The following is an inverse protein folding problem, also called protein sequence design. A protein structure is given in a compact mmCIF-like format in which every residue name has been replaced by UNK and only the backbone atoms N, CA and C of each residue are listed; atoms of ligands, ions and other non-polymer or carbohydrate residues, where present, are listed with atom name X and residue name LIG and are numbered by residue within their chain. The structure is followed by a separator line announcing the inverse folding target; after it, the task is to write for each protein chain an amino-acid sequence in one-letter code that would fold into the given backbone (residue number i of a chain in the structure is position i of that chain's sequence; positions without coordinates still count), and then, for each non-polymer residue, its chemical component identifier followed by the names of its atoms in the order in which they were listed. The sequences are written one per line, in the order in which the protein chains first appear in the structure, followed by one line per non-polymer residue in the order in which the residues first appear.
data_IF_349234227813
#
_entry.id   IF_349234227813
#
_cell.length_a   1.000
_cell.length_b   1.000
_cell.length_c   1.000
_cell.angle_alpha   90.00
_cell.angle_beta   90.00
_cell.angle_gamma   90.00
#
_symmetry.space_group_name_H-M   'P 1'
#
loop_
_entity.id
_entity.type
_entity.pdbx_description
1 polymer ?
#
# COMPACT_ATOMS: atom_id res chain seq x y z
N UNK A 1 -12.27 -36.18 -11.06
CA UNK A 1 -12.65 -35.16 -11.33
C UNK A 1 -13.04 -33.71 -11.02
N UNK A 2 -12.20 -32.80 -10.16
CA UNK A 2 -12.58 -31.61 -9.09
C UNK A 2 -13.75 -30.69 -10.28
N UNK A 3 -14.69 -29.96 -9.32
CA UNK A 3 -15.68 -28.87 -10.42
C UNK A 3 -14.37 -27.99 -11.04
N UNK A 4 -13.90 -27.59 -10.06
CA UNK A 4 -12.66 -26.68 -10.29
C UNK A 4 -12.29 -26.58 -11.27
N UNK A 5 -11.35 -27.54 -11.80
CA UNK A 5 -11.01 -28.00 -13.13
C UNK A 5 -11.61 -28.09 -14.12
N UNK A 6 -13.02 -28.42 -13.67
CA UNK A 6 -13.88 -28.36 -15.14
C UNK A 6 -14.03 -26.66 -15.77
N UNK A 7 -14.38 -26.19 -14.51
CA UNK A 7 -14.81 -24.44 -14.24
C UNK A 7 -13.47 -23.31 -14.88
N UNK A 8 -11.95 -23.92 -15.04
CA UNK A 8 -10.94 -23.57 -15.24
C UNK A 8 -10.60 -23.94 -16.71
N UNK A 9 -10.87 -25.10 -17.04
CA UNK A 9 -10.72 -25.86 -18.65
C UNK A 9 -11.84 -25.09 -19.46
N UNK A 10 -13.14 -24.47 -18.96
CA UNK A 10 -14.10 -23.75 -19.79
C UNK A 10 -13.59 -22.25 -20.01
N UNK A 11 -13.18 -21.61 -18.93
CA UNK A 11 -13.02 -20.57 -18.84
C UNK A 11 -11.33 -19.85 -19.74
N UNK A 12 -10.48 -20.74 -19.71
CA UNK A 12 -9.08 -20.34 -20.26
C UNK A 12 -8.54 -21.79 -21.48
N UNK A 13 -9.34 -22.23 -21.87
CA UNK A 13 -9.13 -23.41 -23.15
C UNK A 13 -7.99 -24.04 -22.88
N UNK A 14 -7.26 -24.40 -24.05
CA UNK A 14 -5.99 -25.39 -23.78
C UNK A 14 -5.05 -25.41 -23.62
N UNK A 15 -4.99 -23.45 -23.13
CA UNK A 15 -3.51 -23.45 -22.28
C UNK A 15 -2.95 -23.84 -21.18
N UNK A 16 -2.44 -24.15 -21.50
CA UNK A 16 -1.25 -25.65 -20.38
C UNK A 16 -0.43 -25.00 -19.21
N UNK A 17 -0.75 -24.76 -18.26
CA UNK A 17 0.01 -24.49 -17.11
C UNK A 17 1.90 -23.90 -17.65
N UNK A 18 2.56 -24.65 -18.04
CA UNK A 18 3.34 -24.77 -18.67
C UNK A 18 3.53 -22.79 -19.34
N UNK A 19 2.41 -23.03 -20.16
CA UNK A 19 2.56 -21.99 -21.77
C UNK A 19 1.84 -20.75 -20.43
N UNK A 20 0.95 -21.07 -19.90
CA UNK A 20 0.67 -19.70 -18.50
C UNK A 20 1.90 -19.20 -17.65
N UNK A 21 2.77 -19.85 -17.26
CA UNK A 21 4.11 -19.88 -16.86
C UNK A 21 4.82 -19.17 -17.76
N UNK A 22 5.33 -19.47 -18.72
CA UNK A 22 6.26 -18.78 -19.84
C UNK A 22 5.50 -17.47 -20.27
N UNK A 23 4.22 -17.08 -20.46
CA UNK A 23 3.82 -15.71 -20.59
C UNK A 23 4.04 -14.95 -19.53
N UNK A 24 4.21 -15.54 -18.43
CA UNK A 24 4.45 -14.34 -17.11
C UNK A 24 5.49 -14.20 -16.90
N UNK A 25 6.30 -15.25 -17.19
CA UNK A 25 7.54 -15.46 -17.34
C UNK A 25 8.15 -13.89 -17.65
N UNK A 26 7.40 -13.68 -18.79
CA UNK A 26 8.32 -12.93 -20.39
C UNK A 26 7.20 -11.65 -20.19
N UNK A 27 6.01 -11.44 -19.23
CA UNK A 27 5.39 -9.95 -18.89
C UNK A 27 6.15 -9.52 -17.68
N UNK A 28 6.88 -10.39 -17.00
CA UNK A 28 7.70 -9.83 -15.62
C UNK A 28 9.38 -9.51 -16.24
N UNK A 29 10.08 -10.77 -17.10
CA UNK A 29 11.67 -9.65 -17.68
C UNK A 29 10.87 -8.61 -18.56
N UNK A 30 10.21 -8.63 -19.74
CA UNK A 30 9.54 -7.26 -20.17
C UNK A 30 9.37 -6.07 -20.20
N UNK A 31 8.33 -6.29 -18.96
CA UNK A 31 7.36 -5.48 -18.70
C UNK A 31 7.97 -5.10 -17.30
N UNK A 32 7.77 -5.67 -16.51
CA UNK A 32 8.01 -5.69 -14.57
C UNK A 32 9.37 -4.92 -14.69
N UNK A 33 10.41 -6.05 -14.89
CA UNK A 33 11.72 -5.50 -14.39
C UNK A 33 12.23 -4.04 -15.41
N UNK A 34 12.22 -3.82 -16.38
CA UNK A 34 12.68 -2.47 -17.17
C UNK A 34 11.61 -1.18 -16.15
N UNK A 35 10.69 -1.38 -16.10
CA UNK A 35 9.63 -0.42 -15.22
C UNK A 35 10.45 -0.05 -13.57
N UNK A 36 10.66 -1.29 -13.18
CA UNK A 36 11.04 -1.53 -11.90
C UNK A 36 12.78 -0.42 -11.67
N UNK A 37 13.10 -1.20 -12.63
CA UNK A 37 14.86 -0.42 -12.68
C UNK A 37 14.66 0.99 -13.16
N UNK A 38 13.71 1.85 -13.79
CA UNK A 38 13.36 3.09 -13.99
C UNK A 38 13.02 4.00 -12.27
N UNK A 39 12.01 2.73 -11.83
CA UNK A 39 11.57 3.13 -10.64
C UNK A 39 12.91 3.40 -9.39
N UNK A 40 13.31 2.34 -9.84
CA UNK A 40 14.68 2.38 -8.72
C UNK A 40 15.63 3.52 -8.87
N UNK A 41 16.08 3.47 -10.47
CA UNK A 41 17.22 4.77 -11.04
C UNK A 41 16.52 5.98 -10.24
N UNK A 42 15.16 6.77 -10.86
CA UNK A 42 14.23 7.53 -9.99
C UNK A 42 14.50 7.91 -8.27
N UNK A 43 14.36 7.34 -7.61
CA UNK A 43 14.63 6.78 -6.76
C UNK A 43 15.62 7.84 -6.42
N UNK A 44 16.77 7.20 -7.11
CA UNK A 44 18.27 7.66 -6.37
C UNK A 44 18.38 8.88 -7.20
N UNK A 45 17.76 9.26 -8.00
CA UNK A 45 17.73 10.56 -8.58
C UNK A 45 17.01 11.46 -7.74
N UNK A 46 16.19 11.52 -7.10
CA UNK A 46 15.55 12.59 -6.48
C UNK A 46 16.06 12.66 -5.31
N UNK A 47 16.79 14.26 -5.59
CA UNK A 47 17.34 14.81 -4.41
C UNK A 47 15.87 15.67 -3.59
N UNK A 48 16.09 15.12 -2.46
CA UNK A 48 14.96 15.13 -1.10
C UNK A 48 15.50 14.84 -0.29
N UNK A 49 14.80 15.81 0.93
CA UNK A 49 15.14 14.34 2.26
C UNK A 49 13.61 14.66 2.69
N UNK A 50 12.94 14.26 1.62
CA UNK A 50 10.99 13.98 2.15
C UNK A 50 10.88 12.99 1.71
N UNK A 51 10.59 11.81 2.03
CA UNK A 51 10.41 10.42 2.02
C UNK A 51 8.62 10.19 2.26
N UNK A 52 8.07 9.14 1.54
CA UNK A 52 6.42 8.68 1.28
C UNK A 52 7.37 7.29 2.26
N UNK A 53 6.39 6.67 3.41
CA UNK A 53 7.08 5.67 4.15
C UNK A 53 5.68 4.64 3.57
N UNK A 54 5.80 3.37 2.89
CA UNK A 54 4.95 2.63 2.82
C UNK A 54 5.04 1.63 3.75
N UNK A 55 4.00 1.16 4.73
CA UNK A 55 4.31 0.33 5.41
C UNK A 55 3.30 -0.73 5.03
N UNK A 56 3.76 -1.51 5.29
CA UNK A 56 3.21 -3.47 4.55
C UNK A 56 3.11 -4.20 5.78
N UNK A 57 1.42 -4.14 5.99
CA UNK A 57 1.07 -5.40 7.50
C UNK A 57 1.70 -6.68 6.94
N UNK A 58 2.21 -7.64 7.74
CA UNK A 58 2.05 -9.05 7.70
C UNK A 58 0.61 -9.31 7.42
N UNK A 59 -0.08 -8.87 8.26
CA UNK A 59 -1.19 -9.49 8.40
C UNK A 59 -2.73 -8.81 7.50
N UNK A 60 -1.53 -8.34 6.21
CA UNK A 60 -2.09 -7.60 4.83
C UNK A 60 -3.30 -8.24 4.52
N UNK A 61 -3.48 -9.81 4.11
CA UNK A 61 -4.77 -10.46 3.45
C UNK A 61 -5.19 -11.62 4.65
N UNK A 62 -4.53 -11.95 5.46
CA UNK A 62 -4.83 -13.27 6.49
C UNK A 62 -4.28 -12.75 7.55
N UNK A 63 -4.92 -13.41 8.81
CA UNK A 63 -4.06 -13.34 10.57
C UNK A 63 -2.62 -14.28 10.02
N UNK A 64 -2.23 -14.64 9.02
CA UNK A 64 -0.79 -15.54 8.83
C UNK A 64 -0.24 -15.27 7.74
N UNK A 65 -0.31 -14.22 7.29
CA UNK A 65 0.30 -13.55 5.84
C UNK A 65 1.70 -12.71 5.72
N UNK A 66 2.90 -13.81 6.45
CA UNK A 66 4.32 -12.87 6.30
C UNK A 66 4.44 -13.47 4.82
N UNK A 67 3.60 -14.09 3.55
CA UNK A 67 4.12 -13.86 2.62
C UNK A 67 3.19 -12.75 1.44
N UNK A 68 2.57 -12.00 2.77
CA UNK A 68 1.90 -10.69 1.89
C UNK A 68 2.68 -9.48 1.62
N UNK A 69 3.58 -9.28 2.37
CA UNK A 69 4.44 -8.04 2.46
C UNK A 69 5.14 -8.33 0.72
N UNK A 70 5.94 -8.79 0.47
CA UNK A 70 6.88 -8.98 -0.53
C UNK A 70 5.94 -8.93 -2.24
N UNK A 71 4.52 -9.44 -2.02
CA UNK A 71 4.04 -9.80 -2.92
C UNK A 71 3.24 -8.48 -3.27
N UNK A 72 2.56 -7.82 -2.20
CA UNK A 72 2.40 -6.26 -1.64
C UNK A 72 3.55 -4.96 -2.43
N UNK A 73 4.49 -5.55 -2.38
CA UNK A 73 6.07 -4.64 -2.47
C UNK A 73 6.20 -5.27 -3.98
N UNK A 74 6.31 -6.07 -4.54
CA UNK A 74 6.13 -6.64 -6.07
C UNK A 74 5.26 -5.70 -6.86
N UNK A 75 3.91 -6.13 -6.56
CA UNK A 75 2.88 -5.33 -7.30
C UNK A 75 3.43 -3.63 -7.26
N UNK A 76 3.21 -3.29 -5.88
CA UNK A 76 3.51 -1.33 -6.10
C UNK A 76 4.53 -0.38 -6.32
N UNK A 77 5.93 -1.75 -6.30
CA UNK A 77 7.26 -0.71 -6.20
C UNK A 77 7.53 0.34 -7.36
N UNK A 78 7.30 -0.34 -8.77
CA UNK A 78 7.03 0.95 -9.45
C UNK A 78 6.31 1.74 -9.58
N UNK A 79 5.00 1.69 -9.45
CA UNK A 79 4.40 2.45 -9.29
C UNK A 79 4.02 3.63 -8.40
N UNK A 80 4.39 3.11 -7.13
CA UNK A 80 4.19 4.28 -6.02
C UNK A 80 5.90 4.48 -5.83
N UNK A 81 6.76 4.34 -6.22
CA UNK A 81 8.29 4.76 -6.34
C UNK A 81 8.05 6.21 -7.39
N UNK A 82 7.86 5.52 -8.91
CA UNK A 82 7.50 6.54 -9.52
C UNK A 82 6.39 7.86 -9.14
N UNK A 83 5.72 7.76 -9.00
CA UNK A 83 4.36 8.89 -8.10
C UNK A 83 5.33 9.67 -7.08
N UNK A 84 5.73 8.90 -6.07
CA UNK A 84 6.28 9.74 -5.22
C UNK A 84 7.45 10.78 -5.61
N UNK A 85 8.05 9.84 -6.53
CA UNK A 85 9.70 10.67 -7.10
C UNK A 85 9.16 11.89 -8.00
N UNK A 86 8.05 12.00 -8.60
CA UNK A 86 7.33 12.75 -9.19
C UNK A 86 6.79 14.17 -8.48
N UNK A 87 6.44 13.72 -7.22
CA UNK A 87 6.36 15.05 -6.43
C UNK A 87 7.86 15.20 -5.77
N UNK A 88 8.73 15.07 -6.09
CA UNK A 88 9.73 15.05 -5.11
C UNK A 88 9.92 14.81 -3.68
N UNK A 89 9.42 13.57 -3.21
CA UNK A 89 9.48 12.19 -2.04
C UNK A 89 10.59 11.26 -2.96
N UNK A 90 11.01 10.21 -1.87
CA UNK A 90 11.63 9.42 -2.05
C UNK A 90 10.67 8.20 -1.23
N UNK A 91 10.45 7.39 -2.21
CA UNK A 91 10.19 6.09 -0.99
C UNK A 91 10.44 5.21 -0.77
N UNK A 92 10.28 4.95 0.76
CA UNK A 92 10.92 3.88 1.70
C UNK A 92 9.52 2.72 2.63
N UNK A 93 10.23 1.25 2.44
CA UNK A 93 9.16 0.25 2.38
C UNK A 93 9.61 -0.24 3.39
N UNK A 94 8.47 -0.52 4.29
CA UNK A 94 8.65 -1.28 5.55
C UNK A 94 8.29 -2.35 5.42
N UNK A 95 8.66 -3.72 5.27
CA UNK A 95 7.83 -5.03 5.37
C UNK A 95 7.67 -6.13 6.44
N UNK A 96 6.60 -6.21 6.72
CA UNK A 96 5.96 -6.56 8.00
C UNK A 96 6.22 -5.36 9.13
N UNK A 97 5.46 -4.70 8.97
CA UNK A 97 5.67 -2.89 9.78
C UNK A 97 4.95 -3.69 10.99
N UNK A 98 5.58 -2.95 12.29
CA UNK A 98 5.12 -3.45 13.44
C UNK A 98 4.01 -1.45 13.87
N UNK A 99 4.22 -1.54 14.88
CA UNK A 99 3.40 -0.27 15.69
C UNK A 99 4.54 0.52 16.11
N UNK A 100 5.67 -0.02 16.18
CA UNK A 100 7.08 0.35 16.53
C UNK A 100 6.84 1.61 15.41
N UNK A 101 7.73 0.92 14.30
CA UNK A 101 7.96 1.39 12.60
C UNK A 101 7.04 2.70 12.28
N UNK A 102 5.23 2.56 12.76
CA UNK A 102 4.66 3.25 12.51
C UNK A 102 4.96 4.47 13.26
N UNK A 103 4.83 4.46 14.53
CA UNK A 103 5.59 5.40 15.79
C UNK A 103 7.27 6.52 15.01
N UNK A 104 7.86 5.68 14.27
CA UNK A 104 9.18 6.24 14.27
C UNK A 104 8.79 7.15 12.90
N UNK A 105 8.36 6.47 11.91
CA UNK A 105 7.57 7.10 11.03
C UNK A 105 6.75 8.69 11.30
N UNK A 106 6.22 8.70 12.61
CA UNK A 106 5.21 9.51 13.12
C UNK A 106 6.53 10.72 13.38
N UNK A 107 7.36 10.19 14.27
CA UNK A 107 8.22 11.11 14.76
C UNK A 107 9.21 12.09 13.89
N UNK A 108 9.88 11.50 12.80
CA UNK A 108 11.00 11.27 12.11
C UNK A 108 10.22 12.19 10.89
N UNK A 109 10.37 13.57 10.90
CA UNK A 109 10.05 14.66 10.19
C UNK A 109 10.71 14.52 8.55
N UNK A 110 11.20 13.43 8.34
CA UNK A 110 11.87 13.23 6.97
C UNK A 110 10.51 12.42 5.84
N UNK A 111 9.59 11.61 6.63
CA UNK A 111 8.45 11.00 6.27
C UNK A 111 7.51 12.65 6.36
N UNK A 112 7.10 12.43 5.50
CA UNK A 112 5.73 13.58 4.82
C UNK A 112 4.26 12.98 4.04
N UNK A 113 4.92 11.57 3.13
CA UNK A 113 3.58 10.75 2.91
C UNK A 113 3.93 9.19 3.37
N UNK A 114 2.61 9.11 3.78
CA UNK A 114 2.44 7.71 4.66
C UNK A 114 1.30 7.08 3.80
N UNK A 115 1.65 5.60 3.64
CA UNK A 115 0.96 4.62 2.88
C UNK A 115 0.69 3.57 4.21
N UNK A 116 -0.29 2.78 4.53
CA UNK A 116 -0.81 1.85 4.85
C UNK A 116 -1.13 0.79 4.17
N UNK A 117 -0.62 -0.45 4.21
CA UNK A 117 -1.30 -1.69 3.22
C UNK A 117 -1.81 -2.85 4.05
N UNK A 118 -2.97 -3.14 4.44
CA UNK A 118 -3.29 -4.37 4.99
C UNK A 118 -5.02 -4.00 5.78
N UNK A 119 -5.28 -4.78 6.84
CA UNK A 119 -6.37 -4.99 7.51
C UNK A 119 -6.69 -3.73 7.90
N UNK A 120 -7.80 -3.20 8.44
CA UNK A 120 -8.48 -1.95 8.92
C UNK A 120 -9.57 -1.02 8.45
N UNK A 121 -9.87 -0.10 8.96
CA UNK A 121 -10.87 1.35 8.83
C UNK A 121 -10.21 2.06 9.00
N UNK A 122 -10.87 3.35 8.64
CA UNK A 122 -10.64 4.97 8.09
C UNK A 122 -9.89 5.34 9.64
N UNK A 123 -10.05 4.51 10.48
CA UNK A 123 -9.81 5.31 12.19
C UNK A 123 -8.81 3.86 12.91
N UNK A 124 -7.96 2.94 11.79
CA UNK A 124 -7.47 1.57 12.53
C UNK A 124 -6.67 1.46 11.11
N UNK A 125 -5.66 0.55 11.68
CA UNK A 125 -4.43 -0.26 11.23
C UNK A 125 -4.12 -0.86 11.81
N UNK A 126 -4.29 -2.56 10.96
CA UNK A 126 -3.68 -3.65 11.59
C UNK A 126 -2.13 -4.08 11.31
N UNK A 127 -1.13 -3.63 12.23
CA UNK A 127 0.30 -3.67 12.13
C UNK A 127 -0.10 -4.81 11.98
N UNK A 128 2.03 -5.33 12.07
CA UNK A 128 2.29 -6.94 12.53
C UNK A 128 1.57 -7.38 13.39
N UNK A 129 2.16 -6.54 14.73
CA UNK A 129 2.38 -6.99 15.75
C UNK A 129 1.23 -6.64 17.01
N UNK A 130 0.21 -5.53 16.11
CA UNK A 130 -1.15 -5.06 17.03
C UNK A 130 -1.68 -4.25 16.23
N UNK A 131 -2.90 -3.63 16.61
CA UNK A 131 -3.94 -2.76 16.19
C UNK A 131 -3.23 -1.30 16.68
N UNK A 132 -3.39 -0.42 15.15
CA UNK A 132 -3.39 0.84 15.73
C UNK A 132 -4.31 1.80 15.56
N UNK A 133 -4.76 2.84 16.55
CA UNK A 133 -6.06 3.26 15.85
C UNK A 133 -5.56 5.01 16.49
N UNK A 134 -6.49 5.77 15.67
CA UNK A 134 -6.63 6.90 16.20
C UNK A 134 -6.36 7.04 17.52
N UNK A 135 -6.63 6.54 18.69
CA UNK A 135 -6.58 6.56 20.17
C UNK A 135 -4.76 6.72 20.19
N UNK A 136 -4.64 5.96 19.46
CA UNK A 136 -2.79 5.64 19.70
C UNK A 136 -2.45 7.08 19.15
N UNK A 137 -2.33 7.30 18.14
CA UNK A 137 -2.36 9.08 17.74
C UNK A 137 -2.73 9.88 18.92
N UNK A 138 -3.93 10.14 19.41
CA UNK A 138 -4.10 11.20 19.85
C UNK A 138 -3.39 11.01 21.18
N UNK A 139 -2.98 9.77 22.12
CA UNK A 139 -2.16 9.79 23.25
C UNK A 139 -0.61 10.64 22.72
N UNK A 140 -0.32 10.69 21.22
CA UNK A 140 0.83 11.18 21.05
C UNK A 140 0.85 12.39 20.50
N UNK A 141 -0.03 13.12 20.12
CA UNK A 141 -0.53 14.15 19.46
C UNK A 141 -0.01 15.52 19.90
N UNK A 142 0.84 16.41 19.02
CA UNK A 142 2.21 17.57 19.71
C UNK A 142 3.33 16.92 20.05
N UNK A 143 3.61 15.56 20.08
CA UNK A 143 4.86 14.93 19.92
C UNK A 143 5.97 15.28 18.73
N UNK A 144 5.43 15.34 17.52
CA UNK A 144 5.62 14.58 16.36
C UNK A 144 4.65 15.94 15.52
N UNK A 145 5.21 16.39 14.45
CA UNK A 145 4.96 17.69 13.44
C UNK A 145 4.04 17.01 12.67
N UNK A 146 2.82 17.39 12.07
CA UNK A 146 1.83 17.23 11.12
C UNK A 146 2.62 17.13 9.87
N UNK A 147 2.30 16.39 9.17
CA UNK A 147 2.78 15.69 7.63
C UNK A 147 2.04 16.34 6.52
N UNK A 148 2.68 17.09 5.69
CA UNK A 148 2.62 17.95 4.21
C UNK A 148 2.47 16.86 3.34
N UNK A 149 2.68 16.17 3.07
CA UNK A 149 2.17 14.69 2.21
C UNK A 149 1.37 14.23 1.83
N UNK A 150 0.94 13.05 1.62
CA UNK A 150 -0.28 12.35 1.44
C UNK A 150 -0.42 11.18 2.36
N UNK A 151 -1.63 11.39 3.35
CA UNK A 151 -1.83 9.76 3.79
C UNK A 151 -2.60 8.86 2.85
N UNK A 152 -2.13 7.71 2.38
CA UNK A 152 -3.14 7.03 1.59
C UNK A 152 -3.23 5.41 2.36
N UNK A 153 -4.10 5.30 2.98
CA UNK A 153 -5.01 3.84 3.34
C UNK A 153 -5.27 3.00 2.75
N UNK A 154 -4.60 1.90 1.94
CA UNK A 154 -5.22 0.99 1.55
C UNK A 154 -5.48 -0.06 2.67
N UNK A 155 -6.52 0.00 3.26
CA UNK A 155 -7.33 -1.19 4.09
C UNK A 155 -8.48 -1.22 3.82
N UNK A 156 -8.87 -2.48 4.48
CA UNK A 156 -10.15 -3.55 4.01
C UNK A 156 -11.14 -3.61 5.36
N UNK A 157 -12.48 -3.60 5.02
CA UNK A 157 -13.27 -4.31 5.75
C UNK A 157 -13.50 -4.03 7.17
N UNK A 158 -13.17 -3.06 8.05
CA UNK A 158 -13.49 -2.99 9.42
C UNK A 158 -15.00 -1.45 9.25
N UNK A 159 -16.17 -1.38 9.55
CA UNK A 159 -17.06 -0.71 10.19
C UNK A 159 -16.77 0.84 10.54
N UNK A 160 -16.33 1.36 10.00
CA UNK A 160 -16.02 2.91 10.77
C UNK A 160 -17.00 3.62 11.29
N UNK A 161 -16.69 3.55 12.98
CA UNK A 161 -17.80 4.48 13.39
C UNK A 161 -17.38 5.38 14.05
N UNK A 162 -16.45 5.92 13.91
CA UNK A 162 -15.48 7.20 14.55
C UNK A 162 -15.74 8.46 13.94
N UNK A 163 -15.98 9.15 14.17
CA UNK A 163 -15.95 10.96 13.53
C UNK A 163 -14.54 11.30 13.45
N UNK A 164 -13.65 10.13 13.74
CA UNK A 164 -12.07 11.35 13.49
C UNK A 164 -11.35 9.83 13.18
N UNK A 165 -10.52 10.37 11.95
CA UNK A 165 -9.82 9.33 11.37
C UNK A 165 -8.27 8.94 11.52
N UNK A 166 -7.34 8.40 11.77
CA UNK A 166 -6.21 8.37 11.77
C UNK A 166 -5.20 9.54 11.12
N UNK A 167 -5.46 9.59 9.02
CA UNK A 167 -5.19 10.50 8.36
C UNK A 167 -5.41 11.86 8.92
N UNK A 168 -6.56 12.09 9.63
CA UNK A 168 -6.97 13.93 9.53
C UNK A 168 -6.13 14.15 11.05
N UNK A 169 -5.60 13.49 11.80
CA UNK A 169 -5.05 13.61 13.40
C UNK A 169 -3.50 13.84 12.31
N UNK A 170 -2.74 13.20 11.65
CA UNK A 170 -1.69 13.34 11.16
C UNK A 170 -1.40 14.25 10.09
N UNK A 171 -2.48 14.68 9.25
CA UNK A 171 -1.82 15.20 7.94
C UNK A 171 -2.27 16.91 8.28
N UNK A 172 -1.33 18.09 7.86
CA UNK A 172 -1.62 19.19 7.68
C UNK A 172 -2.69 19.84 7.00
N UNK A 173 -2.56 19.48 5.93
CA UNK A 173 -3.37 20.04 4.78
C UNK A 173 -4.79 18.83 4.11
N UNK A 174 -5.51 18.27 5.21
CA UNK A 174 -6.08 16.99 4.72
C UNK A 174 -5.91 16.00 3.56
N UNK A 175 -4.97 15.87 3.34
CA UNK A 175 -4.80 15.15 2.11
C UNK A 175 -4.73 13.65 2.53
N UNK A 176 -5.56 13.13 2.74
CA UNK A 176 -6.42 11.58 3.34
C UNK A 176 -6.90 11.05 2.67
N UNK A 177 -6.58 10.02 2.31
CA UNK A 177 -7.67 9.20 0.87
C UNK A 177 -7.59 7.83 1.55
N UNK A 178 -8.62 7.38 1.28
CA UNK A 178 -9.22 5.58 1.72
C UNK A 178 -9.49 4.81 0.74
N UNK A 179 -9.47 3.85 0.58
CA UNK A 179 -9.94 2.72 -0.12
C UNK A 179 -11.82 2.65 0.01
N UNK A 180 -12.39 2.92 -0.92
CA UNK A 180 -14.07 2.69 -0.76
C UNK A 180 -14.43 1.12 -0.66
N UNK A 181 -13.67 0.40 -1.28
CA UNK A 181 -14.42 -0.94 -1.18
C UNK A 181 -13.39 -2.17 -0.85
N UNK A 182 -13.83 -3.19 -0.87
CA UNK A 182 -13.01 -4.45 -0.57
C UNK A 182 -12.15 -4.71 -1.45
N UNK A 183 -10.63 -4.57 -1.22
CA UNK A 183 -9.70 -4.87 -2.14
C UNK A 183 -9.30 -6.19 -1.84
N UNK A 184 -9.47 -6.94 -2.60
CA UNK A 184 -8.41 -7.95 -2.74
C UNK A 184 -7.11 -7.95 -2.90
N UNK A 185 -6.43 -9.55 -2.58
CA UNK A 185 -5.19 -9.29 -3.12
C UNK A 185 -4.28 -8.79 -4.33
N UNK A 186 -5.48 -9.29 -5.56
CA UNK A 186 -4.77 -9.11 -6.72
C UNK A 186 -5.28 -7.66 -7.06
N UNK A 187 -6.72 -7.41 -6.96
CA UNK A 187 -6.73 -5.72 -6.84
C UNK A 187 -5.61 -4.66 -6.29
N UNK A 188 -5.26 -4.96 -4.75
CA UNK A 188 -4.10 -4.05 -4.29
C UNK A 188 -2.87 -4.46 -5.42
N UNK A 189 -2.70 -5.36 -5.80
CA UNK A 189 -1.23 -5.52 -6.93
C UNK A 189 -1.35 -4.61 -7.90
N UNK A 190 -3.02 -5.04 -9.04
CA UNK A 190 -3.07 -4.39 -10.16
C UNK A 190 -3.43 -2.92 -9.56
N UNK A 191 -4.42 -2.61 -8.71
CA UNK A 191 -4.75 -1.53 -8.20
C UNK A 191 -3.69 -0.57 -7.95
N UNK A 192 -1.98 -1.60 -7.56
CA UNK A 192 -0.99 -0.49 -7.16
C UNK A 192 -0.45 0.52 -8.70
N UNK A 193 -0.94 -0.15 -9.47
CA UNK A 193 -0.73 0.77 -10.92
C UNK A 193 -2.24 1.41 -11.11
N UNK A 194 -3.29 1.20 -10.47
CA UNK A 194 -4.86 1.74 -10.61
C UNK A 194 -5.18 2.76 -9.96
N UNK A 195 -4.49 1.95 -8.54
CA UNK A 195 -5.37 2.81 -7.19
C UNK A 195 -5.57 4.47 -7.75
N UNK A 196 -4.23 5.13 -7.94
CA UNK A 196 -4.02 6.55 -8.33
C UNK A 196 -6.11 7.19 -8.95
N UNK A 197 -6.34 6.01 -9.89
CA UNK A 197 -7.64 6.52 -10.72
C UNK A 197 -8.86 6.80 -9.29
N UNK A 198 -9.04 5.24 -8.80
CA UNK A 198 -10.20 4.98 -7.47
C UNK A 198 -10.08 5.85 -6.52
N UNK A 199 -8.43 5.84 -5.71
CA UNK A 199 -8.78 7.06 -4.49
C UNK A 199 -8.57 8.19 -5.07
N UNK A 200 -8.66 8.85 -6.19
CA UNK A 200 -9.09 10.53 -6.43
C UNK A 200 -10.46 10.41 -6.59
N UNK A 201 -10.78 9.08 -7.52
CA UNK A 201 -12.41 9.55 -7.74
C UNK A 201 -13.56 9.26 -6.40
N UNK A 202 -12.80 9.11 -5.35
CA UNK A 202 -13.56 8.28 -3.94
C UNK A 202 -13.38 9.34 -3.37
N UNK A 203 -12.63 10.56 -2.98
CA UNK A 203 -12.14 11.16 -2.41
C UNK A 203 -12.21 12.54 -2.34
N UNK A 204 -13.56 12.93 -3.00
CA UNK A 204 -14.15 14.46 -2.76
C UNK A 204 -15.52 14.29 -1.59
N UNK A 205 -15.85 15.02 -0.80
CA UNK A 205 -16.83 15.04 0.42
C UNK A 205 -17.91 14.32 -0.08
#
# INVERSE_FOLDING_TARGET
MSIYSLIFQKKFGKIGLKQLIKYLSIIIAVVYLPIAAVAYVSNLFTKTDKYAAILLSAHAFSDHDYWAPPIAFLGSYPAWTLYFNSRGEKSDYFFSATKKDFMDVLMDNKYQSIVFVGHGSRNCWRATDTQISNYDIDKIKGKFQLKHGEWIQLSCAEPDYSPVHMGELVMANNNVYYYGGSAGTFDFVLDALTAFRHIKKNSHP
#
